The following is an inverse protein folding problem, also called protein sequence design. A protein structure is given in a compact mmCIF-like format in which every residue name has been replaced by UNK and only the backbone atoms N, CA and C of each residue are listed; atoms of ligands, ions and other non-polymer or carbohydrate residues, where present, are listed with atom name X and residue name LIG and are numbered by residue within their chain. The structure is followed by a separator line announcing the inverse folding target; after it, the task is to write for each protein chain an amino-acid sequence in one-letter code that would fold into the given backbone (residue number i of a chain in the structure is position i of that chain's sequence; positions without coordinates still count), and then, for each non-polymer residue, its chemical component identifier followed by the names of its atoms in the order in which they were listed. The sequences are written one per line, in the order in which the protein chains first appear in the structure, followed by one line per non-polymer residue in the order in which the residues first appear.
data_IF_291800762321
#
_entry.id   IF_291800762321
#
_cell.length_a   1.000
_cell.length_b   1.000
_cell.length_c   1.000
_cell.angle_alpha   90.00
_cell.angle_beta   90.00
_cell.angle_gamma   90.00
#
_symmetry.space_group_name_H-M   'P 1'
#
loop_
_entity.id
_entity.type
_entity.pdbx_description
1 polymer ?
#
# COMPACT_ATOMS: atom_id res chain seq x y z
N UNK A 1 6.76 23.16 -12.59
CA UNK A 1 7.82 22.89 -11.58
C UNK A 1 9.22 22.39 -12.11
N UNK A 2 10.44 23.11 -12.64
CA UNK A 2 11.63 22.23 -12.91
C UNK A 2 12.14 21.01 -11.92
N UNK A 3 12.62 20.90 -12.62
CA UNK A 3 13.39 19.92 -12.17
C UNK A 3 14.32 20.02 -10.77
N UNK A 4 15.24 20.93 -11.18
CA UNK A 4 15.89 21.79 -10.10
C UNK A 4 14.97 21.84 -9.03
N UNK A 5 13.94 22.79 -8.90
CA UNK A 5 13.30 23.13 -7.68
C UNK A 5 13.00 21.76 -6.79
N UNK A 6 12.41 21.00 -7.92
CA UNK A 6 12.14 19.30 -7.19
C UNK A 6 13.11 19.18 -6.60
N UNK A 7 13.96 18.90 -7.01
CA UNK A 7 15.41 18.17 -6.28
C UNK A 7 15.64 19.06 -5.19
N UNK A 8 15.57 20.32 -4.98
CA UNK A 8 16.02 21.16 -3.64
C UNK A 8 14.95 21.06 -2.79
N UNK A 9 13.62 20.60 -3.20
CA UNK A 9 12.81 20.76 -2.10
C UNK A 9 13.01 19.09 -1.60
N UNK A 10 12.94 17.63 -2.44
CA UNK A 10 13.36 16.56 -2.17
C UNK A 10 14.60 16.69 -0.63
N UNK A 11 15.25 17.06 -0.98
CA UNK A 11 17.03 17.27 -0.16
C UNK A 11 16.10 18.41 0.67
N UNK A 12 15.51 19.06 1.26
CA UNK A 12 15.15 19.93 2.25
C UNK A 12 14.01 18.86 2.90
N UNK A 13 13.16 18.16 2.63
CA UNK A 13 12.17 17.03 3.20
C UNK A 13 13.03 15.89 3.46
N UNK A 14 14.11 15.68 3.32
CA UNK A 14 15.13 14.48 3.32
C UNK A 14 15.91 14.65 4.64
N UNK A 15 15.99 16.57 4.58
CA UNK A 15 16.50 16.76 6.09
C UNK A 15 15.51 17.54 7.06
N UNK A 16 14.49 16.95 7.06
CA UNK A 16 13.27 16.96 7.74
C UNK A 16 12.22 18.08 7.64
N UNK A 17 12.30 19.14 6.85
CA UNK A 17 11.68 20.56 7.09
C UNK A 17 10.56 20.33 6.71
N UNK A 18 9.54 20.69 7.67
CA UNK A 18 8.46 20.52 7.64
C UNK A 18 7.68 21.41 6.50
N UNK A 19 8.13 22.36 6.43
CA UNK A 19 7.30 23.48 5.69
C UNK A 19 7.00 22.57 4.10
N UNK A 20 8.51 22.01 3.85
CA UNK A 20 8.69 21.27 2.43
C UNK A 20 7.83 20.05 2.29
N UNK A 21 8.10 19.24 3.59
CA UNK A 21 7.00 18.48 3.79
C UNK A 21 5.52 18.68 3.57
N UNK A 22 5.31 19.42 4.13
CA UNK A 22 3.38 19.72 3.88
C UNK A 22 3.27 20.42 2.40
N UNK A 23 4.26 21.29 1.81
CA UNK A 23 4.21 21.70 0.36
C UNK A 23 4.25 20.65 -0.58
N UNK A 24 5.12 19.50 -0.49
CA UNK A 24 5.17 17.99 -0.87
C UNK A 24 3.92 17.05 -1.12
N UNK A 25 3.34 17.19 0.09
CA UNK A 25 1.71 17.11 0.46
C UNK A 25 1.05 16.99 -0.13
N UNK A 26 0.77 18.51 -0.26
CA UNK A 26 -0.09 19.31 -1.33
C UNK A 26 -0.11 19.05 -2.54
N UNK A 27 1.53 18.80 -2.96
CA UNK A 27 1.86 18.37 -5.03
C UNK A 27 1.28 17.35 -5.07
N UNK A 28 1.44 16.19 -4.42
CA UNK A 28 1.19 14.72 -4.10
C UNK A 28 -0.08 14.66 -4.35
N UNK A 29 -1.33 15.88 -4.23
CA UNK A 29 -2.71 15.93 -4.45
C UNK A 29 -2.90 15.80 -6.27
N UNK A 30 -1.62 16.08 -6.70
CA UNK A 30 -2.08 16.43 -8.15
C UNK A 30 -1.79 15.14 -8.69
N UNK A 31 -2.99 14.59 -9.85
CA UNK A 31 -3.61 13.60 -10.88
C UNK A 31 -2.14 13.51 -11.67
N UNK A 32 -1.43 13.95 -12.04
CA UNK A 32 -0.43 13.96 -13.03
C UNK A 32 0.66 13.51 -12.74
N UNK A 33 1.60 13.04 -13.27
CA UNK A 33 2.78 12.63 -13.47
C UNK A 33 4.14 13.41 -12.52
N UNK A 34 3.86 14.82 -11.92
CA UNK A 34 4.51 15.41 -10.97
C UNK A 34 3.86 15.06 -9.92
N UNK A 35 2.78 14.75 -9.55
CA UNK A 35 2.11 14.09 -8.38
C UNK A 35 2.27 12.88 -7.80
N UNK A 36 2.40 12.13 -8.86
CA UNK A 36 2.77 10.48 -8.93
C UNK A 36 4.08 10.47 -8.37
N UNK A 37 4.97 11.22 -8.86
CA UNK A 37 6.04 11.40 -8.62
C UNK A 37 6.80 11.91 -7.05
N UNK A 38 5.88 12.85 -6.23
CA UNK A 38 6.09 13.52 -5.20
C UNK A 38 5.37 12.23 -4.39
N UNK A 39 4.59 11.66 -4.43
CA UNK A 39 3.26 10.43 -3.95
C UNK A 39 4.58 9.75 -3.77
N UNK A 40 5.18 8.84 -4.54
CA UNK A 40 6.06 7.82 -4.46
C UNK A 40 7.42 8.39 -3.42
N UNK A 41 7.60 9.75 -3.88
CA UNK A 41 9.04 9.70 -2.69
C UNK A 41 8.84 10.10 -1.44
N UNK A 42 7.79 10.60 -0.92
CA UNK A 42 7.04 10.89 0.41
C UNK A 42 6.83 9.09 0.66
N UNK A 43 6.34 8.34 -0.23
CA UNK A 43 5.83 6.77 0.68
C UNK A 43 7.18 5.95 0.89
N UNK A 44 8.23 6.36 -0.41
CA UNK A 44 9.34 5.69 0.09
C UNK A 44 10.05 6.46 1.50
N UNK A 45 10.20 7.71 1.97
CA UNK A 45 10.70 7.94 2.78
C UNK A 45 9.70 7.57 3.95
N UNK A 46 8.31 7.37 3.90
CA UNK A 46 8.07 6.84 4.79
C UNK A 46 8.00 5.49 5.42
N UNK A 47 7.87 4.66 4.44
CA UNK A 47 8.25 2.91 4.76
C UNK A 47 9.67 3.10 4.91
N UNK A 48 10.38 3.97 4.88
CA UNK A 48 12.25 3.15 4.83
C UNK A 48 12.95 2.95 3.74
N UNK A 49 11.96 3.38 2.91
CA UNK A 49 12.82 2.59 1.63
C UNK A 49 14.05 3.65 1.18
N UNK A 50 13.82 4.74 1.54
CA UNK A 50 14.78 5.80 1.43
C UNK A 50 14.65 6.09 2.80
N UNK A 51 16.10 6.73 2.96
CA UNK A 51 16.49 7.30 4.50
C UNK A 51 16.43 8.73 4.29
N UNK A 52 15.79 9.44 5.57
CA UNK A 52 15.59 10.24 5.85
C UNK A 52 15.92 11.01 7.56
N UNK A 53 15.62 11.85 7.64
CA UNK A 53 15.95 12.96 9.21
C UNK A 53 15.06 11.79 10.15
N UNK A 54 15.34 11.33 11.15
CA UNK A 54 14.71 11.19 12.24
C UNK A 54 13.46 11.32 12.48
N UNK A 55 12.29 10.21 12.56
CA UNK A 55 10.81 10.49 12.50
C UNK A 55 10.32 11.15 11.27
N UNK A 56 10.73 10.72 10.26
CA UNK A 56 10.18 11.68 9.39
C UNK A 56 9.37 11.23 8.79
N UNK A 57 9.17 9.87 8.90
CA UNK A 57 8.02 8.83 8.61
C UNK A 57 6.38 9.85 9.57
N UNK A 58 6.71 10.20 10.67
CA UNK A 58 5.80 10.64 11.63
C UNK A 58 5.51 11.44 11.57
N UNK A 59 6.34 12.90 10.60
CA UNK A 59 6.20 14.07 9.99
C UNK A 59 5.46 13.77 8.92
N UNK A 60 5.59 13.25 7.82
CA UNK A 60 4.73 12.69 6.37
C UNK A 60 3.57 12.22 6.95
N UNK A 61 3.64 11.70 7.73
CA UNK A 61 1.69 10.84 7.81
C UNK A 61 0.84 11.87 8.46
N UNK A 62 1.40 12.50 9.24
CA UNK A 62 0.55 13.48 10.04
C UNK A 62 0.46 14.17 8.89
N UNK A 63 0.83 15.13 8.46
CA UNK A 63 0.60 16.03 6.98
C UNK A 63 -0.13 15.46 6.90
N UNK A 64 -0.15 14.16 6.01
CA UNK A 64 -1.21 13.24 5.14
C UNK A 64 -2.57 13.25 5.94
N UNK A 65 -2.37 12.94 7.45
CA UNK A 65 -3.41 12.85 8.13
C UNK A 65 -4.39 14.47 8.27
N UNK A 66 -3.52 15.28 8.34
CA UNK A 66 -4.23 16.76 7.91
C UNK A 66 -4.78 17.15 7.05
N UNK A 67 -4.49 16.77 5.53
CA UNK A 67 -4.96 16.87 4.21
C UNK A 67 -6.27 16.04 4.21
N UNK A 68 -6.37 14.55 4.86
CA UNK A 68 -7.48 13.93 4.66
C UNK A 68 -8.47 14.72 5.42
N UNK A 69 -8.01 15.02 6.72
CA UNK A 69 -9.31 16.26 7.82
C UNK A 69 -9.81 17.45 7.13
N UNK A 70 -8.97 17.84 6.12
CA UNK A 70 -9.06 19.05 5.34
C UNK A 70 -10.03 18.62 4.76
N UNK A 71 -10.13 17.57 4.05
CA UNK A 71 -10.90 16.79 2.55
C UNK A 71 -12.17 16.77 3.19
N UNK A 72 -12.37 15.72 3.93
CA UNK A 72 -13.70 15.52 4.77
C UNK A 72 -14.19 16.49 5.61
N UNK A 73 -13.87 17.86 5.86
CA UNK A 73 -14.61 19.11 6.18
C UNK A 73 -15.88 19.20 5.13
N UNK A 74 -16.59 20.10 5.97
CA UNK A 74 -18.20 20.47 5.20
C UNK A 74 -17.77 21.31 4.54
N UNK A 75 -16.76 21.84 4.23
CA UNK A 75 -16.45 23.09 3.38
C UNK A 75 -16.15 22.50 1.84
N UNK A 76 -15.20 21.23 1.74
CA UNK A 76 -14.57 20.86 1.11
C UNK A 76 -15.06 19.50 0.38
N UNK A 77 -16.67 18.51 1.40
CA UNK A 77 -17.37 17.42 0.82
C UNK A 77 -17.30 16.86 -0.43
N UNK A 78 -17.57 18.09 -1.34
CA UNK A 78 -18.21 17.95 -2.69
C UNK A 78 -17.13 18.03 -3.59
N UNK A 79 -15.98 18.10 -3.12
CA UNK A 79 -14.38 18.87 -3.72
C UNK A 79 -13.71 17.16 -4.26
N UNK A 80 -14.24 16.73 -5.54
CA UNK A 80 -14.15 15.61 -6.26
C UNK A 80 -12.63 15.72 -6.62
N UNK A 81 -12.29 17.01 -6.73
CA UNK A 81 -10.80 16.71 -7.11
C UNK A 81 -9.35 16.46 -6.79
N UNK A 82 -9.71 16.07 -4.94
CA UNK A 82 -8.80 15.34 -4.26
C UNK A 82 -9.05 13.84 -4.18
N UNK A 83 -9.27 13.11 -5.20
CA UNK A 83 -9.37 11.91 -5.68
C UNK A 83 -8.26 10.72 -4.81
N UNK A 84 -7.09 11.05 -4.73
CA UNK A 84 -6.51 10.39 -3.83
C UNK A 84 -6.71 10.27 -2.22
N UNK A 85 -7.34 10.93 -2.06
CA UNK A 85 -8.26 11.08 0.06
C UNK A 85 -9.25 10.51 -0.13
N UNK A 86 -9.62 9.62 -1.45
CA UNK A 86 -10.91 8.93 -1.57
C UNK A 86 -10.81 7.73 -2.04
N UNK A 87 -9.36 7.83 -2.49
CA UNK A 87 -9.48 6.48 -3.46
C UNK A 87 -7.83 5.72 -2.75
N UNK A 88 -7.47 3.98 -3.31
CA UNK A 88 -6.64 3.89 -3.06
C UNK A 88 -5.13 4.86 -3.12
N UNK A 89 -4.52 5.23 -2.36
CA UNK A 89 -3.90 5.62 -2.42
C UNK A 89 -2.67 5.76 -1.34
N UNK A 90 -1.18 6.40 -1.97
CA UNK A 90 -0.09 5.98 -1.07
C UNK A 90 -0.73 7.06 0.05
N UNK A 91 -0.92 8.61 -0.36
CA UNK A 91 -1.50 9.62 0.55
C UNK A 91 -2.13 9.05 1.74
N UNK A 92 -3.62 8.15 1.01
CA UNK A 92 -4.80 7.87 1.96
C UNK A 92 -4.07 7.36 2.76
N UNK A 93 -3.30 5.71 2.51
CA UNK A 93 -2.41 4.49 3.58
C UNK A 93 -1.68 5.36 4.83
N UNK A 94 -0.56 6.74 4.03
CA UNK A 94 -0.41 7.60 5.23
C UNK A 94 -0.86 7.78 6.24
N UNK A 95 -1.91 9.32 5.69
CA UNK A 95 -3.01 9.43 6.58
C UNK A 95 -3.83 8.44 7.66
N UNK A 96 -4.14 7.40 7.32
CA UNK A 96 -4.22 6.66 7.96
C UNK A 96 -3.31 6.03 8.88
N UNK A 97 -2.13 5.73 8.86
CA UNK A 97 -1.20 5.68 9.86
C UNK A 97 -1.10 6.50 10.60
N UNK A 98 -1.15 7.49 10.79
CA UNK A 98 -1.02 8.35 11.70
C UNK A 98 -2.28 8.74 12.73
N UNK A 99 -3.26 8.51 12.37
CA UNK A 99 -4.60 8.57 13.03
C UNK A 99 -4.68 7.29 14.47
N UNK A 100 -4.51 7.31 16.09
CA UNK A 100 -5.02 6.96 16.63
C UNK A 100 -6.45 6.02 17.23
N UNK A 101 -7.31 6.63 16.27
CA UNK A 101 -8.80 6.57 16.61
C UNK A 101 -9.08 5.28 15.57
N UNK A 102 -9.27 4.50 16.53
CA UNK A 102 -9.59 3.01 15.56
C UNK A 102 -10.93 3.19 14.08
N UNK A 103 -11.82 3.99 14.87
CA UNK A 103 -12.94 3.90 13.54
C UNK A 103 -12.83 4.74 11.99
N UNK A 104 -11.60 5.90 12.78
CA UNK A 104 -11.52 6.63 11.42
C UNK A 104 -10.09 5.83 10.33
N UNK A 105 -9.24 4.89 11.31
CA UNK A 105 -8.55 3.46 11.08
C UNK A 105 -9.65 3.12 9.69
N UNK A 106 -10.57 2.74 10.48
CA UNK A 106 -11.62 1.66 9.34
C UNK A 106 -12.09 1.96 8.28
N UNK A 107 -13.13 3.41 8.57
CA UNK A 107 -13.25 4.35 7.57
C UNK A 107 -12.05 4.48 5.99
N UNK A 108 -10.96 4.81 6.58
CA UNK A 108 -9.92 4.92 5.69
C UNK A 108 -9.37 3.36 4.91
N UNK A 109 -9.63 2.61 5.58
CA UNK A 109 -9.22 1.39 5.44
C UNK A 109 -10.17 0.68 4.40
N UNK A 110 -11.54 1.07 4.67
CA UNK A 110 -12.90 0.85 3.64
C UNK A 110 -12.81 1.41 2.27
N UNK A 111 -12.06 2.38 2.44
CA UNK A 111 -11.61 3.42 1.29
C UNK A 111 -10.58 2.87 -0.15
N UNK A 112 -9.57 1.92 0.87
CA UNK A 112 -8.40 1.25 0.13
C UNK A 112 -8.69 -0.01 -0.27
N UNK A 113 -9.61 -0.81 0.42
CA UNK A 113 -9.88 -2.12 0.13
C UNK A 113 -11.42 -2.02 -0.67
N UNK A 114 -12.21 -1.49 -0.72
CA UNK A 114 -13.14 -1.08 -1.20
C UNK A 114 -14.32 -1.97 -0.32
N UNK A 115 -15.12 -2.64 -1.08
CA UNK A 115 -16.36 -3.51 -0.86
C UNK A 115 -15.79 -4.95 -0.49
N UNK A 116 -15.37 -5.36 0.56
CA UNK A 116 -14.89 -7.14 0.38
C UNK A 116 -16.09 -8.00 0.54
N UNK A 117 -15.89 -8.74 -0.53
CA UNK A 117 -16.80 -10.13 -0.96
C UNK A 117 -16.22 -11.33 -0.26
N UNK A 118 -17.09 -11.86 0.20
CA UNK A 118 -16.70 -13.64 0.14
C UNK A 118 -16.53 -14.26 -0.68
N UNK A 119 -15.55 -15.15 -1.00
CA UNK A 119 -15.48 -15.61 -1.87
C UNK A 119 -16.15 -17.08 -1.87
N UNK A 120 -16.52 -17.41 -0.49
CA UNK A 120 -16.78 -18.61 0.22
C UNK A 120 -17.80 -18.48 1.35
N UNK A 121 -18.67 -19.40 1.73
CA UNK A 121 -19.67 -18.80 2.77
C UNK A 121 -19.27 -19.31 3.93
N UNK A 122 -17.76 -19.73 4.08
CA UNK A 122 -16.99 -20.06 5.10
C UNK A 122 -16.21 -18.90 5.64
N UNK A 123 -16.12 -17.70 4.48
CA UNK A 123 -15.08 -16.88 4.62
C UNK A 123 -15.60 -15.16 5.41
N UNK A 124 -15.21 -15.17 6.63
CA UNK A 124 -15.42 -13.88 7.19
C UNK A 124 -15.14 -12.61 6.48
N UNK A 125 -16.13 -11.76 6.07
CA UNK A 125 -15.16 -10.50 5.34
C UNK A 125 -15.47 -9.50 6.18
N UNK A 126 -14.87 -8.61 6.64
CA UNK A 126 -14.34 -7.47 7.87
C UNK A 126 -13.39 -6.52 7.62
N UNK A 127 -14.00 -4.91 7.84
CA UNK A 127 -13.20 -3.79 7.39
C UNK A 127 -11.86 -4.17 8.26
N UNK A 128 -10.94 -4.61 7.90
CA UNK A 128 -9.67 -4.98 8.21
C UNK A 128 -8.66 -3.72 8.57
N UNK A 129 -8.06 -3.61 10.13
CA UNK A 129 -7.28 -2.44 10.37
C UNK A 129 -5.89 -2.38 9.75
N UNK A 130 -5.82 -2.33 8.29
CA UNK A 130 -4.58 -2.37 7.30
C UNK A 130 -2.72 -1.86 8.21
N UNK A 131 -3.19 -1.44 9.27
CA UNK A 131 -1.90 -0.47 10.21
C UNK A 131 -1.81 -1.35 11.21
N UNK A 132 -2.50 -2.49 11.86
CA UNK A 132 -2.27 -3.37 13.08
C UNK A 132 -1.03 -4.25 12.99
N UNK A 133 0.01 -4.11 13.46
CA UNK A 133 1.36 -5.05 13.41
C UNK A 133 1.13 -6.69 13.67
N UNK A 134 0.19 -6.67 13.95
CA UNK A 134 -0.07 -7.96 14.54
C UNK A 134 -1.49 -8.51 13.40
N UNK A 135 -1.45 -8.07 13.00
CA UNK A 135 -2.34 -8.39 11.18
C UNK A 135 -1.47 -9.60 10.40
N UNK A 136 -2.74 -10.25 10.22
CA UNK A 136 -2.16 -11.43 9.28
C UNK A 136 -2.50 -10.83 7.98
N UNK A 137 -1.68 -10.96 6.86
CA UNK A 137 -1.59 -10.50 5.54
C UNK A 137 -2.62 -11.50 4.76
N UNK A 138 -3.24 -11.11 3.87
CA UNK A 138 -4.06 -11.78 2.78
C UNK A 138 -3.23 -12.17 2.13
N UNK A 139 -3.97 -13.33 1.19
CA UNK A 139 -2.97 -13.59 -0.12
C UNK A 139 -2.79 -12.72 -1.24
N UNK A 140 -3.71 -11.97 -1.72
CA UNK A 140 -4.07 -10.98 -2.66
C UNK A 140 -2.62 -9.83 -2.19
N UNK A 141 -2.48 -9.35 -0.98
CA UNK A 141 -1.95 -8.44 -0.92
C UNK A 141 -0.17 -9.03 -0.68
N UNK A 142 0.01 -10.43 -0.13
CA UNK A 142 1.12 -11.03 -0.30
C UNK A 142 1.70 -11.16 -1.60
N UNK A 143 0.59 -11.95 -2.66
CA UNK A 143 1.16 -12.30 -3.91
C UNK A 143 1.26 -10.54 -4.71
N UNK A 144 1.28 -9.46 -4.65
CA UNK A 144 1.14 -8.74 -5.26
C UNK A 144 2.26 -7.93 -4.60
N UNK A 145 2.32 -7.97 -3.57
CA UNK A 145 4.23 -7.73 -3.30
C UNK A 145 5.34 -8.36 -3.63
N UNK A 146 5.37 -10.16 -3.34
CA UNK A 146 6.29 -10.79 -3.72
C UNK A 146 6.02 -11.41 -5.49
N UNK A 147 5.17 -11.24 -6.14
CA UNK A 147 5.19 -11.00 -7.48
C UNK A 147 6.34 -9.67 -8.04
N UNK A 148 5.90 -8.12 -7.72
CA UNK A 148 6.68 -7.03 -7.66
C UNK A 148 7.67 -7.29 -7.35
N UNK A 149 8.05 -8.09 -6.45
CA UNK A 149 9.60 -7.76 -5.92
C UNK A 149 10.48 -8.30 -6.99
N UNK A 150 10.06 -9.48 -7.61
CA UNK A 150 10.75 -10.81 -8.50
C UNK A 150 10.49 -10.32 -10.30
N UNK A 151 9.83 -9.15 -10.20
CA UNK A 151 9.55 -9.30 -12.14
C UNK A 151 11.09 -8.59 -12.84
N UNK A 152 11.91 -7.99 -12.03
CA UNK A 152 13.39 -8.01 -12.94
C UNK A 152 14.85 -9.69 -12.35
N UNK A 153 14.01 -10.68 -11.99
CA UNK A 153 14.75 -11.11 -11.22
C UNK A 153 14.24 -12.68 -11.84
N UNK A 154 14.85 -13.00 -13.55
CA UNK A 154 14.17 -14.11 -14.13
C UNK A 154 14.45 -15.60 -13.99
N UNK A 155 15.47 -15.75 -12.60
CA UNK A 155 15.73 -17.02 -11.82
C UNK A 155 14.75 -17.46 -11.12
N UNK A 156 13.80 -16.69 -10.73
CA UNK A 156 12.86 -16.45 -9.54
C UNK A 156 11.87 -16.04 -9.35
N UNK A 157 10.83 -17.62 -9.65
CA UNK A 157 9.42 -17.73 -9.71
C UNK A 157 8.76 -17.43 -8.35
N UNK A 158 7.89 -16.81 -8.08
CA UNK A 158 7.01 -16.67 -6.69
C UNK A 158 5.67 -17.21 -7.54
N UNK A 159 4.78 -18.19 -6.66
CA UNK A 159 3.68 -18.77 -6.75
C UNK A 159 2.70 -18.32 -5.78
N UNK A 160 1.15 -17.67 -6.57
CA UNK A 160 0.19 -17.19 -5.57
C UNK A 160 0.29 -17.78 -4.12
N UNK A 161 -0.19 -16.81 -3.13
CA UNK A 161 -0.60 -18.04 -2.16
C UNK A 161 -1.62 -18.92 -1.86
N UNK A 162 -1.38 -19.88 -0.94
CA UNK A 162 -2.21 -21.09 -1.11
C UNK A 162 -2.01 -21.26 -0.13
N UNK A 163 -3.52 -22.23 0.34
CA UNK A 163 -3.45 -22.96 1.97
C UNK A 163 -2.88 -24.46 1.90
N UNK A 164 -2.45 -24.50 2.37
CA UNK A 164 -1.99 -26.35 2.51
C UNK A 164 -2.71 -27.51 2.01
N UNK A 165 -3.87 -27.04 2.44
CA UNK A 165 -4.99 -28.31 2.84
C UNK A 165 -6.55 -27.44 2.75
N UNK A 166 -7.30 -27.95 1.44
CA UNK A 166 -8.38 -27.45 1.02
C UNK A 166 -9.41 -28.12 2.26
N UNK A 167 -10.57 -27.02 2.42
CA UNK A 167 -11.30 -27.42 4.34
C UNK A 167 -12.44 -28.74 3.62
N UNK A 168 -12.49 -28.22 2.56
CA UNK A 168 -13.79 -29.19 2.46
C UNK A 168 -13.34 -30.30 1.75
N UNK A 169 -12.18 -30.46 0.69
CA UNK A 169 -11.80 -31.78 -0.16
C UNK A 169 -10.80 -32.66 0.34
N UNK A 170 -10.44 -31.89 2.16
CA UNK A 170 -9.24 -32.41 2.17
C UNK A 170 -7.83 -32.45 1.47
N UNK A 171 -7.81 -32.38 0.56
CA UNK A 171 -6.97 -32.40 -0.79
C UNK A 171 -5.73 -31.61 -0.05
N UNK A 172 -4.20 -32.14 -0.82
CA UNK A 172 -3.23 -31.19 -0.46
C UNK A 172 -3.20 -30.19 -1.79
N UNK A 173 -3.47 -29.26 -2.09
CA UNK A 173 -3.32 -28.34 -2.72
C UNK A 173 -2.11 -27.99 -3.19
N UNK A 174 -1.03 -28.12 -2.24
CA UNK A 174 0.58 -27.48 -2.94
C UNK A 174 0.37 -28.90 -3.66
N UNK A 175 0.36 -29.77 -3.73
CA UNK A 175 0.56 -31.21 -4.70
C UNK A 175 -0.26 -30.90 -6.11
N UNK A 176 -1.31 -30.30 -5.61
CA UNK A 176 -2.17 -30.14 -6.81
C UNK A 176 -1.24 -29.13 -7.86
N UNK A 177 -0.95 -28.13 -7.74
CA UNK A 177 -0.12 -26.83 -7.82
C UNK A 177 1.37 -27.08 -8.27
N UNK A 178 1.63 -27.95 -7.95
CA UNK A 178 3.50 -28.53 -8.03
C UNK A 178 2.97 -29.34 -9.55
N UNK A 179 1.95 -30.62 -9.54
CA UNK A 179 1.59 -31.34 -10.62
C UNK A 179 1.34 -30.25 -11.89
N UNK A 180 0.45 -29.28 -11.65
CA UNK A 180 0.13 -28.60 -12.60
C UNK A 180 1.15 -27.41 -13.25
N UNK A 181 1.78 -27.36 -12.34
CA UNK A 181 3.31 -26.19 -12.96
C UNK A 181 4.47 -26.94 -13.09
N UNK A 182 4.74 -28.47 -12.96
CA UNK A 182 5.73 -29.25 -13.92
C UNK A 182 4.69 -29.45 -14.91
N UNK A 183 3.63 -29.94 -15.09
CA UNK A 183 3.37 -30.40 -16.30
C UNK A 183 3.20 -29.00 -17.75
N UNK A 184 2.86 -27.82 -17.07
CA UNK A 184 2.12 -26.67 -17.93
C UNK A 184 3.29 -25.62 -18.52
N UNK A 185 4.51 -25.47 -17.41
CA UNK A 185 5.36 -24.40 -17.52
C UNK A 185 6.93 -25.31 -16.86
N UNK A 186 7.00 -25.58 -16.27
CA UNK A 186 8.22 -26.66 -15.74
C UNK A 186 8.25 -25.75 -14.34
N UNK A 187 9.37 -26.20 -13.25
CA UNK A 187 10.12 -25.29 -12.45
C UNK A 187 11.17 -24.38 -12.93
N UNK A 188 11.19 -23.37 -12.20
CA UNK A 188 12.48 -22.17 -12.54
C UNK A 188 13.54 -22.76 -11.46
N UNK A 189 14.84 -22.00 -11.68
CA UNK A 189 15.97 -22.45 -10.82
C UNK A 189 15.58 -22.37 -9.41
N UNK A 190 14.84 -20.81 -9.39
CA UNK A 190 14.22 -21.05 -8.06
C UNK A 190 12.72 -20.96 -8.19
N UNK A 191 11.73 -21.82 -7.22
CA UNK A 191 10.86 -21.74 -7.83
C UNK A 191 10.16 -21.77 -6.01
N UNK A 192 9.18 -20.62 -5.64
CA UNK A 192 8.69 -20.61 -4.44
C UNK A 192 6.88 -20.62 -4.29
N UNK A 193 6.92 -20.89 -3.12
CA UNK A 193 5.38 -21.54 -2.86
C UNK A 193 5.35 -20.86 -1.32
N UNK A 194 4.46 -19.89 -1.47
CA UNK A 194 3.45 -19.14 -0.13
C UNK A 194 2.25 -20.40 0.38
N UNK A 195 2.55 -20.48 2.10
CA UNK A 195 1.77 -21.86 2.07
C UNK A 195 0.96 -21.52 3.59
#
# INVERSE_FOLDING_TARGET
MSDETLALLFSAVENGDQNCIDLLCNLALRNDNLGHRVEKFLFDLFSGKRSGSPDIDKKINQACLVLHQIANNDITKDNTEWKKLHAPSRLLYMAGSATTDLSKKIGIAHKIMGDQFAQTDQEQVGVENLWCSARMLSSDELATATLGLVQESPLLSVNYPIGLIHPTTKENILSTQLLEKIAQSGLCENEIFLI
#
